data_IF_587430322253
#
_entry.id   IF_587430322253
#
_cell.length_a   1.000
_cell.length_b   1.000
_cell.length_c   1.000
_cell.angle_alpha   90.00
_cell.angle_beta   90.00
_cell.angle_gamma   90.00
#
_symmetry.space_group_name_H-M   'P 1'
#
loop_
_entity.id
_entity.type
_entity.pdbx_description
1 polymer ?
#
# COMPACT_ATOMS: atom_id res chain seq x y z
N UNK A 1 -22.80 8.72 21.67
CA UNK A 1 -23.07 7.31 20.96
C UNK A 1 -22.25 6.76 20.81
N UNK A 2 -20.65 6.20 21.38
CA UNK A 2 -19.50 5.78 20.77
C UNK A 2 -19.91 4.67 19.56
N UNK A 3 -18.94 4.71 18.37
CA UNK A 3 -19.03 4.17 17.56
C UNK A 3 -18.17 2.34 18.39
N UNK A 4 -19.66 1.54 17.69
CA UNK A 4 -18.56 -0.03 18.05
C UNK A 4 -17.53 -0.19 17.43
N UNK A 5 -16.54 -1.58 17.83
CA UNK A 5 -15.80 -1.91 16.78
C UNK A 5 -16.16 -2.14 16.12
N UNK A 6 -17.16 -2.39 15.93
CA UNK A 6 -17.54 -2.89 14.26
C UNK A 6 -17.78 -1.68 12.85
N UNK A 7 -17.70 -0.44 13.66
CA UNK A 7 -18.27 0.34 13.02
C UNK A 7 -16.77 1.06 12.00
N UNK A 8 -17.51 1.19 10.86
CA UNK A 8 -16.39 1.50 9.67
C UNK A 8 -15.57 2.86 9.63
N UNK A 9 -16.36 3.68 10.60
CA UNK A 9 -16.02 5.21 10.58
C UNK A 9 -15.18 5.23 11.93
N UNK A 10 -14.98 4.19 13.33
CA UNK A 10 -14.37 4.48 13.84
C UNK A 10 -12.94 3.46 13.35
N UNK A 11 -12.79 2.90 12.64
CA UNK A 11 -11.87 1.72 12.53
C UNK A 11 -10.54 2.14 11.14
N UNK A 12 -9.43 1.73 11.22
CA UNK A 12 -8.44 2.50 10.96
C UNK A 12 -7.46 1.48 10.08
N UNK A 13 -7.29 0.54 8.89
CA UNK A 13 -6.48 -0.32 8.58
C UNK A 13 -5.39 0.09 8.35
N UNK A 14 -4.44 0.01 8.80
CA UNK A 14 -3.06 -0.08 8.94
C UNK A 14 -2.24 -1.26 8.42
N UNK A 15 -0.99 -1.38 6.90
CA UNK A 15 -0.53 -2.58 6.36
C UNK A 15 0.95 -2.69 6.78
N UNK A 16 1.69 -3.30 6.75
CA UNK A 16 3.07 -3.51 6.72
C UNK A 16 3.35 -4.62 6.49
N UNK A 17 4.49 -4.75 5.23
CA UNK A 17 5.13 -6.18 4.99
C UNK A 17 5.50 -7.13 6.20
N UNK A 18 5.71 -8.45 6.14
CA UNK A 18 5.81 -8.86 7.14
C UNK A 18 7.70 -9.07 7.47
N UNK A 19 7.88 -8.99 6.25
CA UNK A 19 9.80 -8.19 6.53
C UNK A 19 10.20 -6.99 7.11
N UNK A 20 9.20 -6.10 6.82
CA UNK A 20 8.93 -4.59 7.10
C UNK A 20 9.43 -4.34 8.79
N UNK A 21 10.51 -3.72 9.30
CA UNK A 21 10.40 -3.12 10.51
C UNK A 21 10.08 -1.35 10.40
N UNK A 22 8.96 -1.50 11.56
CA UNK A 22 8.37 -0.59 11.82
C UNK A 22 8.72 0.35 12.41
N UNK A 23 9.18 1.43 13.07
CA UNK A 23 9.70 2.23 13.78
C UNK A 23 8.07 2.23 15.27
N UNK A 24 8.51 2.03 16.50
CA UNK A 24 8.30 2.05 17.70
C UNK A 24 6.42 3.38 17.37
N UNK A 25 7.22 4.61 17.20
CA UNK A 25 6.14 5.73 16.87
C UNK A 25 4.79 5.29 15.72
N UNK A 26 4.81 4.15 14.51
CA UNK A 26 4.59 4.29 13.42
C UNK A 26 3.24 4.10 13.21
N UNK A 27 2.51 3.74 14.31
CA UNK A 27 1.16 3.54 14.26
C UNK A 27 0.52 4.95 14.81
N UNK A 28 1.29 5.43 15.46
CA UNK A 28 0.75 6.23 16.00
C UNK A 28 0.68 7.87 15.24
N UNK A 29 1.81 7.24 14.28
CA UNK A 29 1.94 8.67 13.28
C UNK A 29 0.43 8.83 12.49
N UNK A 30 0.21 7.34 12.02
CA UNK A 30 -1.33 7.06 11.48
C UNK A 30 -2.23 7.67 12.18
N UNK A 31 -2.49 7.58 13.03
CA UNK A 31 -3.50 7.97 13.99
C UNK A 31 -4.17 9.10 14.20
N UNK A 32 -2.53 9.99 14.31
CA UNK A 32 -2.43 11.59 14.27
C UNK A 32 -3.17 11.99 12.44
N UNK A 33 -2.35 11.45 11.14
CA UNK A 33 -3.24 11.62 10.44
C UNK A 33 -4.66 11.46 10.21
N UNK A 34 -5.24 10.37 10.62
CA UNK A 34 -6.53 10.17 11.08
C UNK A 34 -7.38 11.37 11.50
N UNK A 35 -6.81 11.23 12.72
CA UNK A 35 -7.47 12.45 13.56
C UNK A 35 -7.17 14.10 12.93
N UNK A 36 -6.49 14.29 12.35
CA UNK A 36 -6.46 15.36 11.29
C UNK A 36 -6.84 15.60 9.42
N UNK A 37 -8.06 14.03 9.87
CA UNK A 37 -9.06 14.12 8.81
C UNK A 37 -8.43 13.14 7.34
N UNK A 38 -7.06 12.75 7.43
CA UNK A 38 -7.10 11.90 5.82
C UNK A 38 -8.08 10.49 6.81
N UNK A 39 -8.32 10.11 5.01
CA UNK A 39 -8.88 8.75 4.83
C UNK A 39 -7.86 7.89 4.62
N UNK A 40 -7.08 8.43 3.68
CA UNK A 40 -5.61 7.67 3.50
C UNK A 40 -4.56 8.29 3.61
N UNK A 41 -3.35 7.50 3.94
CA UNK A 41 -1.91 7.53 4.42
C UNK A 41 -1.32 6.74 3.54
N UNK A 42 -0.60 7.66 2.85
CA UNK A 42 0.49 7.11 1.63
C UNK A 42 1.79 7.25 2.39
N UNK A 43 2.24 6.09 2.75
CA UNK A 43 4.11 6.60 4.09
C UNK A 43 4.86 6.24 2.54
N UNK A 44 6.34 6.88 2.93
CA UNK A 44 7.35 6.64 2.55
C UNK A 44 8.09 4.98 2.82
N UNK A 45 8.95 4.63 2.52
CA UNK A 45 9.69 3.43 2.66
C UNK A 45 11.25 3.69 2.64
N UNK A 46 11.80 2.73 3.20
CA UNK A 46 13.88 2.90 2.97
C UNK A 46 13.98 0.75 3.03
N UNK A 47 14.97 1.25 1.89
CA UNK A 47 15.37 -0.41 2.31
C UNK A 47 16.70 -0.36 3.26
N UNK A 48 16.17 -1.89 4.13
CA UNK A 48 16.87 -2.18 5.38
C UNK A 48 18.47 -2.14 5.00
N UNK A 49 19.12 -1.68 6.08
CA UNK A 49 20.46 -1.60 6.11
C UNK A 49 21.25 -3.11 5.86
N UNK A 50 22.17 -3.15 5.15
CA UNK A 50 22.44 -5.09 4.93
C UNK A 50 21.51 -5.69 3.32
N UNK A 51 20.41 -5.19 3.37
CA UNK A 51 20.04 -5.43 1.99
C UNK A 51 20.55 -5.77 0.57
N UNK A 52 21.75 -4.44 0.68
CA UNK A 52 22.13 -3.55 -0.17
C UNK A 52 23.35 -3.28 0.12
N UNK A 53 24.40 -3.01 -1.06
CA UNK A 53 25.73 -2.53 -0.75
C UNK A 53 25.46 -0.73 -0.40
N UNK A 54 26.25 -0.02 0.03
CA UNK A 54 26.01 1.02 0.65
C UNK A 54 26.29 2.06 -0.70
N UNK A 55 26.75 1.95 -1.91
CA UNK A 55 26.49 2.33 -3.16
C UNK A 55 25.05 2.61 -3.55
N UNK A 56 24.44 1.35 -3.36
CA UNK A 56 23.40 1.16 -3.97
C UNK A 56 21.86 1.40 -3.37
N UNK A 57 22.34 1.03 -2.11
CA UNK A 57 21.29 2.03 -1.24
C UNK A 57 21.08 3.24 -1.42
N UNK A 58 22.12 4.18 -1.87
CA UNK A 58 22.36 5.56 -1.72
C UNK A 58 21.82 5.97 -2.98
N UNK A 59 22.35 5.18 -4.60
CA UNK A 59 21.41 5.32 -5.74
C UNK A 59 19.63 5.45 -5.19
N UNK A 60 19.75 4.07 -4.64
CA UNK A 60 17.98 4.21 -4.64
C UNK A 60 17.24 4.95 -3.95
N UNK A 61 17.98 5.44 -2.67
CA UNK A 61 17.39 6.89 -1.93
C UNK A 61 17.05 7.79 -2.54
N UNK A 62 18.73 8.59 -3.70
CA UNK A 62 18.66 9.75 -4.65
C UNK A 62 17.29 9.61 -5.65
N UNK A 63 16.74 8.19 -6.07
CA UNK A 63 16.41 7.97 -7.18
C UNK A 63 15.05 8.33 -6.65
N UNK A 64 14.26 7.50 -5.50
CA UNK A 64 13.59 7.90 -4.56
C UNK A 64 12.93 9.16 -4.52
N UNK A 65 13.89 9.75 -3.66
CA UNK A 65 13.75 11.26 -3.32
C UNK A 65 13.51 12.24 -4.32
N UNK A 66 13.82 11.83 -5.81
CA UNK A 66 13.31 12.59 -6.88
C UNK A 66 12.41 12.38 -7.08
N UNK A 67 11.84 11.22 -6.46
CA UNK A 67 9.96 10.71 -7.28
C UNK A 67 8.91 11.42 -5.60
N UNK A 68 9.40 12.16 -4.81
CA UNK A 68 8.91 12.47 -3.61
C UNK A 68 8.73 14.07 -3.93
N UNK A 69 7.40 14.71 -4.46
CA UNK A 69 7.25 16.12 -4.50
C UNK A 69 6.30 16.30 -3.74
N UNK A 70 6.86 17.61 -2.16
CA UNK A 70 6.20 17.92 -1.13
C UNK A 70 5.68 16.67 -0.79
N UNK A 71 4.34 17.00 -0.66
CA UNK A 71 3.28 15.73 0.66
C UNK A 71 2.81 14.98 -0.66
N UNK A 72 3.56 14.67 -1.77
CA UNK A 72 2.94 13.78 -2.72
C UNK A 72 3.85 13.19 -3.24
N UNK A 73 3.96 11.77 -4.03
CA UNK A 73 4.59 10.67 -4.39
C UNK A 73 4.07 9.42 -4.95
N UNK A 74 4.46 9.44 -6.26
CA UNK A 74 4.02 8.18 -7.15
C UNK A 74 4.13 6.81 -6.67
N UNK A 75 4.25 6.37 -5.41
CA UNK A 75 4.43 5.01 -5.18
C UNK A 75 3.54 4.65 -4.42
N UNK A 76 2.67 3.42 -4.46
CA UNK A 76 1.96 3.09 -3.39
C UNK A 76 2.81 2.14 -2.44
N UNK A 77 3.10 1.68 -1.46
CA UNK A 77 3.57 1.04 -0.32
C UNK A 77 2.58 0.13 -0.04
N UNK A 78 2.09 -1.11 -0.13
CA UNK A 78 1.61 -1.80 0.88
C UNK A 78 2.67 -2.11 2.46
N UNK A 79 3.45 -2.12 2.44
CA UNK A 79 4.39 -1.69 3.35
C UNK A 79 3.72 -0.57 4.22
N UNK A 80 3.52 0.60 3.84
CA UNK A 80 3.38 1.74 4.77
C UNK A 80 2.09 2.32 4.63
N UNK A 81 1.00 2.03 4.46
CA UNK A 81 -0.11 2.43 3.74
C UNK A 81 -1.33 2.13 5.05
N UNK A 82 -1.80 3.59 5.41
CA UNK A 82 -3.50 3.27 6.23
C UNK A 82 -4.57 3.99 5.76
N UNK A 83 -5.66 3.50 5.50
CA UNK A 83 -7.14 3.72 4.85
C UNK A 83 -8.02 3.60 6.05
N UNK A 84 -8.88 3.95 6.16
CA UNK A 84 -10.47 4.49 6.97
C UNK A 84 -10.79 2.99 6.16
N UNK A 85 -11.88 2.51 7.35
CA UNK A 85 -12.54 1.27 6.94
C UNK A 85 -13.41 1.58 6.05
N UNK A 86 -14.05 2.49 6.47
CA UNK A 86 -15.26 3.48 5.27
C UNK A 86 -14.86 3.82 3.81
N UNK A 87 -13.30 3.61 3.93
CA UNK A 87 -13.25 4.23 2.41
C UNK A 87 -12.69 3.27 1.54
N UNK A 88 -12.08 2.21 2.78
CA UNK A 88 -11.60 0.89 1.82
C UNK A 88 -13.06 -0.36 1.18
N UNK A 89 -14.03 0.08 2.37
CA UNK A 89 -15.25 -0.27 1.79
C UNK A 89 -15.80 -0.09 0.47
N UNK A 90 -16.39 1.28 0.71
CA UNK A 90 -16.77 2.41 -0.46
C UNK A 90 -16.18 2.16 -1.72
N UNK A 91 -14.38 1.67 -1.67
CA UNK A 91 -13.65 1.47 -3.10
C UNK A 91 -13.65 0.05 -3.32
N UNK A 92 -14.23 -0.81 -2.49
CA UNK A 92 -14.56 -2.77 -2.79
C UNK A 92 -13.40 -3.36 -2.45
N UNK A 93 -12.44 -2.41 -1.75
CA UNK A 93 -11.53 -2.94 -1.10
C UNK A 93 -10.41 -3.94 -2.05
N UNK A 94 -9.45 -4.34 -1.61
CA UNK A 94 -8.04 -4.74 -2.45
C UNK A 94 -8.53 -5.85 -3.68
N UNK A 95 -8.56 -5.50 -4.40
CA UNK A 95 -8.97 -6.56 -5.48
C UNK A 95 -7.89 -7.43 -5.63
N UNK A 96 -7.99 -8.81 -5.22
CA UNK A 96 -7.07 -10.10 -6.05
C UNK A 96 -6.28 -9.79 -7.08
N UNK A 97 -5.00 -9.40 -7.89
CA UNK A 97 -4.90 -9.48 -8.93
C UNK A 97 -3.53 -10.55 -8.88
N UNK A 98 -3.84 -11.35 -10.02
CA UNK A 98 -2.98 -12.53 -10.07
C UNK A 98 -1.49 -11.79 -9.79
N UNK A 99 -0.74 -12.33 -8.72
CA UNK A 99 0.90 -12.05 -9.04
C UNK A 99 1.22 -12.97 -9.38
N UNK A 100 2.81 -12.86 -10.50
CA UNK A 100 3.43 -13.91 -11.07
C UNK A 100 4.00 -14.39 -9.82
N UNK A 101 3.96 -15.60 -9.50
CA UNK A 101 4.85 -16.72 -8.53
C UNK A 101 4.59 -17.15 -7.23
N UNK A 102 3.14 -17.96 -7.42
CA UNK A 102 3.65 -19.38 -6.98
C UNK A 102 3.82 -20.40 -8.51
N UNK A 103 4.81 -20.82 -8.77
CA UNK A 103 4.77 -21.68 -9.96
C UNK A 103 4.34 -23.02 -9.11
N UNK A 104 2.87 -23.06 -9.30
CA UNK A 104 2.09 -24.13 -9.16
C UNK A 104 1.97 -25.04 -11.04
N UNK A 105 2.27 -25.94 -11.40
CA UNK A 105 2.24 -26.76 -12.43
C UNK A 105 0.86 -26.44 -12.95
N UNK A 106 0.71 -26.13 -14.78
CA UNK A 106 -0.31 -25.79 -14.86
C UNK A 106 -1.39 -26.85 -15.09
N UNK A 107 -2.48 -26.85 -14.49
CA UNK A 107 -3.54 -27.89 -15.29
C UNK A 107 -5.15 -26.90 -15.27
N UNK A 108 -5.55 -26.92 -16.51
CA UNK A 108 -6.91 -26.40 -16.84
C UNK A 108 -7.93 -25.74 -16.45
N UNK A 109 -8.44 -24.81 -16.84
CA UNK A 109 -9.75 -23.79 -17.12
C UNK A 109 -10.23 -23.11 -16.27
N UNK A 110 -9.70 -22.00 -17.34
CA UNK A 110 -10.28 -20.40 -16.68
C UNK A 110 -11.70 -20.25 -16.92
N UNK A 111 -13.20 -19.29 -16.51
CA UNK A 111 -13.99 -19.35 -16.93
C UNK A 111 -13.84 -18.08 -17.78
N UNK A 112 -15.15 -18.48 -18.45
CA UNK A 112 -14.91 -17.42 -19.62
C UNK A 112 -15.11 -15.47 -19.09
N UNK A 113 -15.36 -14.97 -20.48
CA UNK A 113 -14.71 -13.40 -20.39
C UNK A 113 -15.52 -12.48 -20.18
N UNK A 114 -15.24 -11.10 -19.72
CA UNK A 114 -15.88 -10.33 -19.53
C UNK A 114 -15.58 -9.27 -20.86
N UNK A 115 -16.62 -9.14 -21.56
CA UNK A 115 -16.58 -8.60 -22.73
C UNK A 115 -16.66 -6.97 -22.37
N UNK A 116 -15.97 -6.02 -22.76
CA UNK A 116 -15.98 -4.76 -22.95
C UNK A 116 -14.72 -4.03 -21.62
N UNK A 117 -13.74 -3.82 -21.18
CA UNK A 117 -12.84 -2.45 -21.07
C UNK A 117 -11.28 -2.11 -21.76
N UNK A 118 -11.49 -1.34 -22.70
CA UNK A 118 -10.77 -0.90 -23.46
C UNK A 118 -9.78 0.11 -22.63
N UNK A 119 -8.26 -0.03 -22.55
CA UNK A 119 -7.58 0.74 -21.52
C UNK A 119 -7.75 2.23 -21.43
N UNK A 120 -6.94 2.77 -20.41
CA UNK A 120 -5.61 3.65 -20.20
C UNK A 120 -4.94 3.02 -19.86
N UNK A 121 -3.71 3.59 -20.95
CA UNK A 121 -2.05 3.15 -21.04
C UNK A 121 -1.82 3.17 -19.78
N UNK A 122 -0.79 2.14 -19.14
CA UNK A 122 0.20 2.40 -17.60
C UNK A 122 0.82 2.16 -18.29
N UNK A 123 2.11 2.20 -18.40
CA UNK A 123 3.41 1.78 -18.71
C UNK A 123 3.97 1.71 -17.25
N UNK A 124 4.64 -0.20 -16.96
CA UNK A 124 5.57 -0.21 -15.85
C UNK A 124 7.02 0.83 -15.87
#
# INVERSE_FOLDING_TARGET
MLAGPDDPDALWLATTDADTLVAPPWLARHLRHRAGGAELLLGTVDVRRGTLTARRRALWRLDYARRIRRRTHWHVHGANLGISARAYLELGGFRPWPTTRTSTSPTERGPPGCASCAPPTWQC
#
